data_IF_726653216141
#
_entry.id   IF_726653216141
#
_cell.length_a   1.000
_cell.length_b   1.000
_cell.length_c   1.000
_cell.angle_alpha   90.00
_cell.angle_beta   90.00
_cell.angle_gamma   90.00
#
_symmetry.space_group_name_H-M   'P 1'
#
loop_
_entity.id
_entity.type
_entity.pdbx_description
1 polymer ?
#
# COMPACT_ATOMS: atom_id res chain seq x y z
N UNK A 1 20.23 2.04 -5.35
CA UNK A 1 20.71 2.21 -7.10
C UNK A 1 19.22 1.91 -7.81
N UNK A 2 18.30 2.56 -9.22
CA UNK A 2 18.00 1.90 -9.79
C UNK A 2 18.25 0.80 -10.62
N UNK A 3 18.05 -0.42 -11.30
CA UNK A 3 18.21 -1.56 -12.35
C UNK A 3 17.47 -2.06 -12.54
N UNK A 4 17.74 -2.19 -13.94
CA UNK A 4 17.10 -3.23 -14.34
C UNK A 4 16.79 -5.12 -14.84
N UNK A 5 17.84 -5.25 -14.20
CA UNK A 5 18.30 -6.53 -14.01
C UNK A 5 17.74 -7.57 -12.88
N UNK A 6 18.39 -6.67 -11.57
CA UNK A 6 18.08 -7.38 -9.80
C UNK A 6 17.89 -6.37 -8.82
N UNK A 7 17.34 -7.19 -7.81
CA UNK A 7 17.10 -6.04 -6.86
C UNK A 7 15.68 -6.07 -6.25
N UNK A 8 15.08 -5.80 -5.75
CA UNK A 8 13.87 -4.79 -4.74
C UNK A 8 12.84 -4.79 -6.27
N UNK A 9 12.10 -5.60 -6.74
CA UNK A 9 11.01 -5.30 -7.74
C UNK A 9 9.79 -4.01 -7.68
N UNK A 10 10.30 -3.07 -8.21
CA UNK A 10 9.17 -2.22 -7.45
C UNK A 10 8.39 -1.55 -8.62
N UNK A 11 8.20 -1.83 -9.46
CA UNK A 11 7.47 -1.18 -10.58
C UNK A 11 7.86 -1.81 -12.49
N UNK A 12 6.71 -1.97 -13.22
CA UNK A 12 6.89 -1.82 -14.55
C UNK A 12 6.69 -0.92 -15.13
N UNK A 13 7.34 -0.58 -16.40
CA UNK A 13 7.02 -0.25 -17.28
C UNK A 13 7.13 -0.07 -18.84
N UNK A 14 6.09 -0.54 -20.27
CA UNK A 14 6.84 -1.09 -21.30
C UNK A 14 7.35 -2.82 -21.41
N UNK A 15 6.59 -3.56 -20.62
CA UNK A 15 7.68 -4.95 -19.96
C UNK A 15 8.50 -4.95 -19.43
N UNK A 16 9.08 -3.90 -18.84
CA UNK A 16 10.53 -3.86 -18.05
C UNK A 16 10.16 -3.75 -16.73
N UNK A 17 10.67 -4.51 -15.82
CA UNK A 17 10.58 -4.36 -14.29
C UNK A 17 11.73 -3.47 -14.31
N UNK A 18 11.47 -2.13 -13.19
CA UNK A 18 12.59 -1.79 -12.45
C UNK A 18 12.63 -2.19 -11.28
N UNK A 19 13.78 -2.57 -10.94
CA UNK A 19 13.94 -2.60 -9.47
C UNK A 19 14.91 -1.67 -8.47
N UNK A 20 14.81 -1.63 -7.09
CA UNK A 20 15.47 -0.66 -6.67
C UNK A 20 16.76 -2.32 -5.75
N UNK A 21 18.11 -1.60 -5.89
CA UNK A 21 19.27 -2.42 -5.19
C UNK A 21 20.41 -1.56 -4.45
N UNK A 22 20.74 -2.20 -3.36
CA UNK A 22 21.40 -1.90 -2.54
C UNK A 22 23.02 -1.83 -3.31
N UNK A 23 23.15 -2.16 -4.02
CA UNK A 23 24.59 -2.35 -5.02
C UNK A 23 24.73 -0.65 -5.49
N UNK A 24 26.02 -0.17 -4.68
CA UNK A 24 26.29 1.18 -5.73
C UNK A 24 27.54 0.68 -6.60
N UNK A 25 28.08 -0.30 -6.79
CA UNK A 25 28.81 -0.63 -7.40
C UNK A 25 29.05 -1.80 -8.54
N UNK A 26 27.47 -2.33 -8.65
CA UNK A 26 27.70 -3.33 -10.19
C UNK A 26 28.00 -2.65 -11.69
N UNK A 27 28.90 -3.21 -11.85
CA UNK A 27 29.67 -3.08 -12.91
C UNK A 27 29.31 -2.85 -14.38
N UNK A 28 27.20 -3.74 -14.21
CA UNK A 28 26.48 -3.84 -15.27
C UNK A 28 25.92 -2.36 -15.98
N UNK A 29 25.77 -2.30 -17.27
CA UNK A 29 25.21 -1.38 -18.23
C UNK A 29 24.07 -1.15 -18.05
N UNK A 30 23.47 -1.92 -16.64
CA UNK A 30 21.60 -1.59 -16.83
C UNK A 30 21.37 -0.67 -15.28
N UNK A 31 22.26 0.15 -14.69
CA UNK A 31 21.72 1.09 -14.20
C UNK A 31 21.15 2.27 -14.01
N UNK A 32 19.87 2.43 -13.55
CA UNK A 32 19.96 4.07 -13.91
C UNK A 32 20.11 4.78 -13.25
N UNK A 33 20.79 4.83 -12.08
CA UNK A 33 21.54 6.00 -11.20
C UNK A 33 20.14 6.08 -10.26
N UNK A 34 19.78 7.13 -9.36
CA UNK A 34 19.03 7.51 -8.41
C UNK A 34 17.22 7.81 -8.90
N UNK A 35 17.62 8.21 -10.06
CA UNK A 35 16.23 9.05 -10.68
C UNK A 35 16.04 8.83 -11.71
N UNK A 36 14.94 8.27 -11.57
CA UNK A 36 14.22 7.86 -13.41
C UNK A 36 12.88 8.63 -13.55
N UNK A 37 12.89 9.37 -14.43
CA UNK A 37 11.39 9.87 -14.98
C UNK A 37 11.14 8.89 -16.69
N UNK A 38 9.99 8.66 -16.84
CA UNK A 38 9.76 8.00 -17.97
C UNK A 38 8.95 8.94 -18.68
N UNK A 39 8.76 10.21 -18.49
CA UNK A 39 7.52 11.54 -19.10
C UNK A 39 6.49 10.98 -18.85
N UNK A 40 5.34 11.93 -19.39
CA UNK A 40 3.73 12.06 -18.86
C UNK A 40 3.06 10.75 -19.95
N UNK A 41 3.99 10.54 -20.98
CA UNK A 41 2.82 9.54 -21.93
C UNK A 41 3.07 8.06 -21.55
N UNK A 42 3.68 7.93 -20.33
CA UNK A 42 4.01 6.58 -20.16
C UNK A 42 3.82 6.62 -18.32
N UNK A 43 3.76 5.27 -17.89
CA UNK A 43 2.95 5.42 -16.48
C UNK A 43 3.97 4.00 -15.70
N UNK A 44 4.34 3.99 -14.86
CA UNK A 44 5.15 2.77 -13.73
C UNK A 44 3.74 2.40 -13.67
N UNK A 45 3.51 0.93 -13.52
CA UNK A 45 2.88 -0.46 -12.49
C UNK A 45 3.51 -0.66 -11.42
N UNK A 46 2.76 -0.05 -10.16
CA UNK A 46 3.37 -1.06 -9.00
C UNK A 46 3.59 -2.22 -9.19
N UNK A 47 4.12 -3.27 -8.91
CA UNK A 47 4.17 -4.77 -9.07
C UNK A 47 4.05 -5.02 -7.09
N UNK A 48 2.86 -5.84 -6.47
CA UNK A 48 2.80 -6.42 -5.56
C UNK A 48 4.46 -7.16 -5.00
N UNK A 49 4.95 -6.70 -4.08
CA UNK A 49 6.42 -6.83 -4.19
C UNK A 49 6.47 -8.45 -3.83
N UNK A 50 5.55 -8.94 -2.75
CA UNK A 50 5.85 -10.41 -2.44
C UNK A 50 4.66 -11.27 -2.41
N UNK A 51 4.58 -12.69 -1.60
CA UNK A 51 2.97 -13.20 -1.77
C UNK A 51 2.66 -12.69 -0.39
N UNK A 52 3.32 -12.34 0.07
CA UNK A 52 3.03 -11.24 1.99
C UNK A 52 3.51 -10.27 1.52
N UNK A 53 2.57 -8.53 1.17
CA UNK A 53 3.16 -7.47 1.99
C UNK A 53 2.49 -7.07 2.61
N UNK A 54 2.62 -5.72 2.91
CA UNK A 54 2.10 -4.88 3.92
C UNK A 54 1.74 -3.50 3.29
N UNK A 55 0.71 -2.61 2.82
CA UNK A 55 0.34 -1.47 2.21
C UNK A 55 0.03 -0.44 3.09
N UNK A 56 0.08 0.40 3.26
CA UNK A 56 -0.72 1.10 3.80
C UNK A 56 -1.45 2.41 2.75
N UNK A 57 -2.28 2.82 3.00
CA UNK A 57 -3.10 3.91 2.11
C UNK A 57 -3.78 4.94 2.28
N UNK A 58 -3.30 5.98 2.65
CA UNK A 58 -3.34 7.32 3.32
C UNK A 58 -3.58 8.48 2.60
N UNK A 59 -5.20 9.03 2.25
CA UNK A 59 -5.30 10.05 1.66
C UNK A 59 -7.16 10.94 1.91
N UNK A 60 -7.62 11.31 1.59
CA UNK A 60 -8.62 12.01 2.01
C UNK A 60 -9.69 11.46 1.19
N UNK A 61 -10.87 11.88 1.44
CA UNK A 61 -12.07 11.01 0.58
C UNK A 61 -11.95 11.75 -1.11
N UNK A 62 -12.10 10.64 -1.70
CA UNK A 62 -11.99 11.15 -3.00
C UNK A 62 -11.13 11.47 -3.62
N UNK A 63 -9.89 11.29 -3.21
CA UNK A 63 -8.19 10.97 -3.99
C UNK A 63 -8.01 10.16 -4.64
N UNK A 64 -8.92 9.12 -4.48
CA UNK A 64 -8.12 8.26 -5.79
C UNK A 64 -8.04 7.03 -4.85
N UNK A 65 -7.86 6.50 -3.29
CA UNK A 65 -7.78 5.21 -2.54
C UNK A 65 -7.71 4.05 -3.52
N UNK A 66 -9.50 3.98 -3.18
CA UNK A 66 -9.82 2.96 -3.66
C UNK A 66 -9.60 2.35 -5.58
N UNK A 67 -9.31 3.05 -5.89
CA UNK A 67 -9.23 3.50 -7.48
C UNK A 67 -7.74 2.93 -7.83
N UNK A 68 -6.98 3.17 -6.77
CA UNK A 68 -5.49 2.47 -6.62
C UNK A 68 -5.18 1.30 -6.22
N UNK A 69 -6.20 1.10 -5.23
CA UNK A 69 -6.26 -0.23 -4.41
C UNK A 69 -6.71 -1.20 -5.71
N UNK A 70 -7.76 -1.14 -5.95
CA UNK A 70 -8.66 -1.87 -7.59
C UNK A 70 -7.12 -2.13 -8.23
N UNK A 71 -6.61 -1.30 -8.69
CA UNK A 71 -5.75 -1.57 -10.06
C UNK A 71 -4.65 -2.52 -9.76
N UNK A 72 -4.12 -2.17 -7.85
CA UNK A 72 -3.03 -3.38 -7.15
C UNK A 72 -3.54 -4.69 -7.35
N UNK A 73 -4.82 -4.41 -6.73
CA UNK A 73 -5.54 -5.81 -6.67
C UNK A 73 -5.55 -6.81 -8.13
N UNK A 74 -6.07 -5.87 -8.94
CA UNK A 74 -6.03 -6.76 -10.61
C UNK A 74 -4.64 -7.22 -10.77
N UNK A 75 -3.59 -6.27 -10.52
CA UNK A 75 -2.32 -7.10 -10.73
C UNK A 75 -1.63 -8.06 -9.45
N UNK A 76 -2.36 -8.12 -8.44
CA UNK A 76 -2.17 -9.36 -7.68
C UNK A 76 -3.04 -10.14 -8.31
N UNK A 77 -3.93 -10.70 -8.56
CA UNK A 77 -5.07 -11.19 -9.09
C UNK A 77 -3.99 -12.08 -10.38
N UNK A 78 -3.77 -11.47 -11.57
CA UNK A 78 -2.99 -11.77 -12.35
C UNK A 78 -2.01 -12.58 -12.18
N UNK A 79 -0.90 -12.50 -10.73
CA UNK A 79 0.26 -12.76 -10.61
C UNK A 79 -0.33 -13.99 -9.66
N UNK A 80 -1.49 -14.04 -8.74
CA UNK A 80 -1.78 -14.73 -8.01
C UNK A 80 -3.11 -15.54 -8.17
N UNK A 81 -2.99 -16.21 -9.20
CA UNK A 81 -4.39 -16.43 -9.96
C UNK A 81 -5.48 -17.32 -8.62
N UNK A 82 -4.38 -18.08 -7.73
CA UNK A 82 -5.36 -19.03 -6.54
C UNK A 82 -5.87 -18.44 -5.93
N UNK A 83 -4.78 -17.12 -5.10
CA UNK A 83 -4.66 -16.56 -3.77
C UNK A 83 -6.20 -16.03 -3.72
N UNK A 84 -7.24 -15.62 -2.33
CA UNK A 84 -8.64 -14.81 -2.38
C UNK A 84 -7.89 -13.65 -2.12
N UNK A 85 -8.99 -12.82 -2.47
CA UNK A 85 -9.28 -11.40 -1.85
C UNK A 85 -9.98 -11.30 -0.89
N UNK A 86 -10.19 -11.21 0.11
CA UNK A 86 -10.57 -10.87 1.20
C UNK A 86 -11.14 -9.24 1.17
N UNK A 87 -12.47 -8.69 1.45
CA UNK A 87 -12.22 -7.41 2.14
C UNK A 87 -13.46 -6.68 2.97
N UNK A 88 -12.74 -6.52 4.11
CA UNK A 88 -13.62 -5.94 5.20
C UNK A 88 -13.64 -3.86 4.64
N UNK A 89 -15.15 -3.78 4.31
CA UNK A 89 -15.15 -2.27 4.40
C UNK A 89 -16.89 -2.43 5.00
N UNK A 90 -17.69 -1.25 5.74
CA UNK A 90 -18.75 -0.84 6.07
C UNK A 90 -19.16 -0.84 4.65
N UNK A 91 -18.61 -0.60 3.34
CA UNK A 91 -19.75 -0.66 2.29
C UNK A 91 -19.30 -1.73 1.16
N UNK A 92 -20.06 -2.02 0.64
CA UNK A 92 -19.79 -3.25 -0.63
C UNK A 92 -19.97 -2.43 -1.93
N UNK A 93 -20.85 -1.73 -2.34
CA UNK A 93 -20.83 -0.65 -3.68
C UNK A 93 -19.74 0.34 -3.96
N UNK A 94 -18.68 0.06 -3.77
CA UNK A 94 -17.51 0.90 -4.11
C UNK A 94 -17.32 0.85 -5.52
N UNK A 95 -17.51 1.68 -6.68
CA UNK A 95 -17.52 2.19 -7.90
C UNK A 95 -15.87 1.33 -8.32
N UNK A 96 -15.47 1.58 -7.57
CA UNK A 96 -13.86 1.38 -7.83
C UNK A 96 -13.30 -0.03 -8.00
N UNK A 97 -14.27 -0.96 -6.90
CA UNK A 97 -14.31 -2.46 -7.22
C UNK A 97 -14.80 -3.38 -8.41
N UNK A 98 -15.85 -2.88 -8.90
CA UNK A 98 -16.90 -3.23 -9.53
C UNK A 98 -16.45 -4.36 -10.32
N UNK A 99 -15.24 -4.45 -11.07
CA UNK A 99 -14.37 -5.39 -12.03
C UNK A 99 -14.32 -6.43 -11.13
N UNK A 100 -13.92 -6.05 -10.03
CA UNK A 100 -13.37 -7.12 -8.78
C UNK A 100 -14.47 -7.56 -8.14
N UNK A 101 -15.28 -7.50 -8.01
CA UNK A 101 -16.67 -8.13 -7.57
C UNK A 101 -16.26 -9.54 -7.26
N UNK A 102 -16.72 -10.55 -8.71
CA UNK A 102 -16.82 -11.19 -8.70
C UNK A 102 -16.00 -12.68 -8.22
N UNK A 103 -14.40 -11.59 -8.06
CA UNK A 103 -13.06 -12.14 -7.00
C UNK A 103 -12.67 -11.52 -5.59
N UNK A 104 -14.00 -10.97 -5.21
CA UNK A 104 -13.48 -10.19 -4.21
C UNK A 104 -14.46 -10.95 -2.89
N UNK A 105 -14.22 -11.86 -1.73
CA UNK A 105 -14.87 -11.91 -0.42
C UNK A 105 -15.14 -11.24 0.45
N UNK A 106 -16.59 -10.46 0.38
CA UNK A 106 -16.56 -9.41 1.44
C UNK A 106 -16.79 -10.33 2.85
N UNK A 107 -15.96 -9.65 3.93
CA UNK A 107 -16.60 -10.09 5.21
C UNK A 107 -17.68 -8.82 5.52
N UNK A 108 -18.33 -9.88 6.12
CA UNK A 108 -19.56 -8.81 6.74
C UNK A 108 -19.43 -8.17 8.07
N UNK A 109 -19.40 -6.90 8.49
CA UNK A 109 -19.25 -6.70 9.57
C UNK A 109 -20.40 -6.33 10.09
N UNK A 110 -20.52 -7.45 11.21
CA UNK A 110 -22.10 -7.43 12.21
C UNK A 110 -21.10 -7.83 13.26
N UNK A 111 -22.40 -7.97 14.04
CA UNK A 111 -22.58 -8.02 15.87
C UNK A 111 -21.95 -10.03 15.73
N UNK A 112 -21.46 -10.48 14.51
CA UNK A 112 -20.73 -11.55 14.82
C UNK A 112 -19.60 -12.05 14.71
N UNK A 113 -18.87 -11.00 14.51
CA UNK A 113 -17.83 -10.32 14.56
C UNK A 113 -17.06 -10.27 16.43
N UNK A 114 -18.27 -9.93 17.23
CA UNK A 114 -18.07 -9.62 18.63
C UNK A 114 -18.07 -11.03 19.19
N UNK A 115 -19.12 -12.10 18.68
CA UNK A 115 -19.17 -13.31 19.32
C UNK A 115 -18.20 -14.30 19.07
N UNK A 116 -17.82 -13.87 17.94
CA UNK A 116 -16.61 -15.49 17.52
C UNK A 116 -15.57 -14.34 16.76
N UNK A 117 -14.74 -13.74 17.19
CA UNK A 117 -13.92 -13.06 16.53
C UNK A 117 -13.16 -13.57 15.38
N UNK A 118 -12.68 -12.89 14.37
CA UNK A 118 -11.77 -13.53 13.60
C UNK A 118 -10.40 -13.98 13.88
N UNK A 119 -9.37 -15.27 13.87
CA UNK A 119 -8.45 -15.32 14.31
C UNK A 119 -7.82 -15.34 12.56
N UNK A 120 -6.30 -15.07 12.24
CA UNK A 120 -5.57 -14.83 11.03
C UNK A 120 -5.45 -15.90 10.74
N UNK A 121 -5.08 -17.11 11.67
CA UNK A 121 -4.88 -18.93 11.31
C UNK A 121 -5.94 -18.97 10.54
N UNK A 122 -7.14 -18.74 9.96
CA UNK A 122 -8.19 -19.49 9.47
C UNK A 122 -7.61 -18.41 7.81
N UNK A 123 -7.13 -17.96 7.60
CA UNK A 123 -6.36 -17.30 6.73
C UNK A 123 -5.06 -17.83 6.09
N UNK A 124 -5.10 -18.40 4.64
CA UNK A 124 -3.88 -18.30 3.79
C UNK A 124 -3.35 -18.44 2.70
N UNK A 125 -2.56 -17.79 2.11
CA UNK A 125 -2.40 -17.67 0.74
C UNK A 125 -3.05 -16.37 0.33
N UNK A 126 -3.19 -15.08 1.04
CA UNK A 126 -4.54 -14.75 0.65
C UNK A 126 -4.03 -12.92 0.70
N UNK A 127 -4.83 -11.84 -0.24
CA UNK A 127 -4.98 -10.26 0.65
C UNK A 127 -6.02 -9.80 1.35
N UNK A 128 -5.96 -9.31 2.53
CA UNK A 128 -6.97 -8.83 3.14
C UNK A 128 -7.25 -7.25 3.00
N UNK A 129 -8.01 -6.75 2.61
CA UNK A 129 -8.02 -5.03 2.47
C UNK A 129 -9.02 -4.42 3.58
N UNK A 130 -8.59 -4.15 4.68
CA UNK A 130 -8.99 -3.13 5.41
C UNK A 130 -9.45 -1.97 4.90
N UNK A 131 -11.10 -1.62 4.46
CA UNK A 131 -11.34 -0.39 3.57
C UNK A 131 -12.32 0.66 4.78
N UNK A 132 -11.79 1.70 5.24
CA UNK A 132 -12.33 2.33 6.36
C UNK A 132 -13.05 1.71 6.87
N UNK A 133 -12.65 0.31 7.30
CA UNK A 133 -12.92 -0.35 8.81
C UNK A 133 -12.66 0.26 9.98
N UNK A 134 -11.90 1.38 10.09
CA UNK A 134 -11.96 1.97 11.49
C UNK A 134 -13.04 3.01 12.37
N UNK A 135 -14.07 3.12 11.49
CA UNK A 135 -14.48 4.29 11.81
C UNK A 135 -16.37 3.62 11.89
N UNK A 136 -16.84 2.74 12.64
CA UNK A 136 -17.91 2.40 12.89
C UNK A 136 -18.83 3.52 13.79
N UNK A 137 -19.81 4.45 13.53
CA UNK A 137 -20.02 5.51 14.74
C UNK A 137 -20.97 4.59 15.62
N UNK A 138 -20.44 4.52 16.97
CA UNK A 138 -21.16 4.07 18.20
C UNK A 138 -21.18 2.64 18.04
N UNK A 139 -20.17 1.78 17.75
CA UNK A 139 -19.98 0.14 17.54
C UNK A 139 -18.57 -0.27 18.13
N UNK A 140 -18.33 0.68 19.27
CA UNK A 140 -17.12 0.51 19.78
C UNK A 140 -15.92 -0.92 20.07
N UNK A 141 -17.00 -2.27 20.46
CA UNK A 141 -16.47 -3.60 20.40
C UNK A 141 -16.40 -4.15 19.18
N UNK A 142 -17.16 -3.34 17.97
CA UNK A 142 -17.14 -4.40 16.46
C UNK A 142 -15.94 -3.38 16.06
N UNK A 143 -15.08 -2.45 16.21
CA UNK A 143 -14.18 -1.45 16.00
C UNK A 143 -13.01 -2.14 16.34
N UNK A 144 -12.67 -2.38 17.92
CA UNK A 144 -12.00 -3.12 18.69
C UNK A 144 -11.60 -4.62 18.13
N UNK A 145 -12.68 -5.69 18.07
CA UNK A 145 -12.10 -6.47 16.81
C UNK A 145 -11.74 -6.65 15.51
N UNK A 146 -12.07 -5.47 14.62
CA UNK A 146 -11.54 -5.72 13.42
C UNK A 146 -10.11 -5.12 13.91
N UNK A 147 -9.84 -3.94 14.50
CA UNK A 147 -8.56 -4.16 14.87
C UNK A 147 -7.81 -4.99 15.28
N UNK A 148 -8.36 -5.49 16.51
CA UNK A 148 -7.63 -7.01 16.49
C UNK A 148 -7.10 -7.86 15.51
N UNK A 149 -8.10 -8.35 14.70
CA UNK A 149 -7.92 -9.40 13.64
C UNK A 149 -6.89 -8.08 12.60
N UNK A 150 -6.92 -7.14 12.47
CA UNK A 150 -6.31 -6.20 11.62
C UNK A 150 -4.51 -6.39 12.11
N UNK A 151 -4.36 -6.22 12.98
CA UNK A 151 -3.04 -5.96 13.94
C UNK A 151 -2.19 -7.47 13.98
N UNK A 152 -3.24 -8.72 13.92
CA UNK A 152 -2.59 -10.10 14.05
C UNK A 152 -2.22 -10.02 12.67
N UNK A 153 -2.84 -9.85 11.47
CA UNK A 153 -2.58 -9.66 10.16
C UNK A 153 -1.41 -9.34 9.35
N UNK A 154 -1.11 -8.13 10.37
CA UNK A 154 0.02 -7.08 10.33
C UNK A 154 0.97 -7.29 11.01
N UNK A 155 1.06 -8.13 12.17
CA UNK A 155 2.51 -8.82 12.94
C UNK A 155 2.66 -10.46 12.32
N UNK A 156 1.17 -10.99 11.86
CA UNK A 156 1.94 -12.48 12.24
C UNK A 156 1.40 -12.70 10.63
N UNK A 157 0.66 -12.04 10.09
CA UNK A 157 0.04 -12.82 9.22
C UNK A 157 1.45 -13.06 7.58
N UNK A 158 2.62 -12.80 7.60
CA UNK A 158 3.79 -13.28 7.34
C UNK A 158 4.08 -14.79 7.15
N UNK A 159 3.80 -15.10 8.15
CA UNK A 159 4.15 -17.06 8.22
C UNK A 159 3.37 -17.50 7.49
N UNK A 160 1.90 -16.65 7.59
CA UNK A 160 0.79 -18.03 6.29
C UNK A 160 0.52 -16.76 4.83
N UNK A 161 1.73 -16.04 4.90
CA UNK A 161 1.68 -15.73 3.48
C UNK A 161 0.12 -14.45 3.00
N UNK A 162 -0.08 -14.33 4.18
CA UNK A 162 -1.46 -12.84 4.17
C UNK A 162 -1.01 -11.91 3.72
N UNK A 163 -0.84 -11.00 2.40
CA UNK A 163 -1.17 -9.70 2.56
C UNK A 163 -2.25 -8.55 3.01
N UNK A 164 -1.37 -7.73 3.75
CA UNK A 164 -2.38 -6.73 4.15
C UNK A 164 -2.32 -5.26 3.41
N UNK A 165 -3.61 -5.29 3.28
CA UNK A 165 -3.79 -3.30 2.61
C UNK A 165 -4.16 -2.85 3.48
N UNK A 166 -4.26 -1.46 4.03
CA UNK A 166 -5.03 -0.92 5.29
C UNK A 166 -5.45 0.48 4.55
N UNK A 167 -6.65 0.99 4.24
CA UNK A 167 -7.22 1.86 3.71
C UNK A 167 -7.41 3.04 4.66
N UNK A 168 -7.50 4.18 4.97
CA UNK A 168 -7.40 5.28 5.88
C UNK A 168 -7.52 6.20 5.49
N UNK A 169 -8.64 7.30 5.76
CA UNK A 169 -8.67 8.81 5.69
C UNK A 169 -7.69 9.80 5.67
N UNK A 170 -7.46 9.58 7.01
CA UNK A 170 -6.46 10.39 7.28
C UNK A 170 -5.26 9.93 8.30
N UNK A 171 -4.10 10.39 8.16
CA UNK A 171 -3.04 9.56 9.52
C UNK A 171 -3.13 10.35 10.58
N UNK A 172 -4.36 10.57 11.12
CA UNK A 172 -4.16 11.59 12.42
C UNK A 172 -4.46 10.68 13.57
N UNK A 173 -4.30 9.17 13.41
CA UNK A 173 -5.03 8.64 14.84
C UNK A 173 -3.39 8.13 15.47
N UNK A 174 -3.12 9.20 16.15
CA UNK A 174 -1.31 8.88 16.80
C UNK A 174 -0.92 7.26 17.22
N UNK A 175 -1.52 6.68 18.12
CA UNK A 175 -1.22 5.42 18.05
C UNK A 175 -1.64 4.41 17.01
N UNK A 176 -2.54 4.24 16.20
CA UNK A 176 -3.13 3.40 15.56
C UNK A 176 -2.44 3.69 14.32
N UNK A 177 -2.37 4.83 13.50
CA UNK A 177 -1.27 5.38 12.42
C UNK A 177 -0.28 5.09 12.94
N UNK A 178 0.41 5.26 14.15
CA UNK A 178 1.78 4.66 14.15
C UNK A 178 2.19 3.10 14.25
N UNK A 179 1.23 2.30 14.57
CA UNK A 179 1.71 0.82 14.37
C UNK A 179 1.57 0.39 13.36
N UNK A 180 0.58 0.52 12.27
CA UNK A 180 -0.11 0.83 11.03
C UNK A 180 1.19 0.93 10.23
N UNK A 181 2.11 2.19 10.17
CA UNK A 181 3.21 2.59 9.41
C UNK A 181 4.45 2.17 10.13
N UNK A 182 4.67 1.46 11.33
CA UNK A 182 5.45 0.61 11.81
C UNK A 182 5.81 -0.54 10.90
N UNK A 183 4.42 -1.58 10.60
CA UNK A 183 4.45 -3.28 9.90
C UNK A 183 4.19 -2.63 8.72
N UNK A 184 3.79 -1.15 7.75
CA UNK A 184 3.57 -1.39 6.40
C UNK A 184 5.58 -0.82 5.89
N UNK A 185 5.81 -1.85 5.18
CA UNK A 185 6.76 -1.46 4.50
C UNK A 185 6.51 -0.64 3.02
N UNK A 186 5.44 -0.57 2.66
CA UNK A 186 4.75 0.24 1.77
C UNK A 186 3.64 1.27 2.21
N UNK A 187 3.86 2.20 1.68
CA UNK A 187 2.86 3.30 2.17
C UNK A 187 2.44 4.33 0.73
N UNK A 188 1.23 4.26 0.06
CA UNK A 188 0.75 4.85 -0.67
C UNK A 188 0.24 6.45 -0.04
N UNK A 189 0.55 7.59 -0.46
CA UNK A 189 -0.26 8.85 -0.30
C UNK A 189 -0.35 9.32 -1.36
N UNK A 190 -1.16 10.20 -0.90
CA UNK A 190 -2.06 11.52 -2.16
C UNK A 190 -1.42 13.08 -1.77
N UNK A 191 -0.21 13.21 -2.21
CA UNK A 191 0.63 14.13 -1.82
C UNK A 191 -0.68 15.82 -2.55
N UNK A 192 -0.87 15.65 -3.19
CA UNK A 192 -2.40 17.20 -3.87
C UNK A 192 -3.68 17.19 -2.94
N UNK A 193 -3.52 15.98 -2.17
CA UNK A 193 -4.85 15.94 -1.61
C UNK A 193 -5.04 16.79 -0.59
N UNK A 194 -4.25 16.49 0.24
CA UNK A 194 -3.46 17.14 1.69
C UNK A 194 -2.53 17.29 1.64
N UNK A 195 -1.23 18.13 1.39
CA UNK A 195 -0.08 18.35 1.66
C UNK A 195 0.11 18.20 3.01
N UNK A 196 -0.08 18.75 3.87
CA UNK A 196 0.11 19.10 5.46
C UNK A 196 -0.07 17.96 6.25
N UNK A 197 -0.56 17.25 5.98
CA UNK A 197 -0.48 15.53 6.42
C UNK A 197 0.18 14.74 6.06
N UNK A 198 0.75 14.72 3.99
CA UNK A 198 1.51 14.14 3.99
C UNK A 198 3.14 14.51 4.36
N UNK A 199 3.33 16.09 4.64
CA UNK A 199 4.18 16.20 4.96
C UNK A 199 5.02 16.18 6.71
N UNK A 200 3.82 16.05 7.09
CA UNK A 200 4.22 15.49 8.74
C UNK A 200 4.34 14.29 8.76
N UNK A 201 4.01 13.43 7.77
CA UNK A 201 3.78 11.72 8.32
C UNK A 201 5.40 11.83 7.20
N UNK A 202 5.73 12.32 6.21
CA UNK A 202 6.99 12.13 5.53
C UNK A 202 8.17 12.62 6.69
N UNK A 203 7.87 13.85 7.71
CA UNK A 203 9.25 13.65 8.88
C UNK A 203 8.82 13.36 9.50
N UNK A 204 8.17 12.70 10.35
CA UNK A 204 7.63 11.82 11.23
C UNK A 204 8.42 10.29 11.19
N UNK A 205 7.75 9.41 10.13
CA UNK A 205 8.38 8.54 10.12
C UNK A 205 8.70 7.84 9.14
N UNK A 206 9.67 8.63 7.75
CA UNK A 206 10.56 8.63 7.25
C UNK A 206 11.90 9.06 6.99
N UNK A 207 12.27 10.30 7.99
CA UNK A 207 13.24 10.68 8.05
C UNK A 207 13.51 11.78 6.69
N UNK A 208 12.24 12.62 6.07
CA UNK A 208 12.45 13.15 5.18
C UNK A 208 13.34 14.28 4.89
N UNK A 209 13.53 14.62 4.17
CA UNK A 209 14.38 16.18 4.32
C UNK A 209 13.93 17.29 3.16
N UNK A 210 14.68 18.08 3.71
CA UNK A 210 13.16 19.60 2.99
C UNK A 210 13.56 19.12 1.07
N UNK A 211 14.70 18.29 0.50
CA UNK A 211 14.44 18.02 -0.95
C UNK A 211 13.09 17.19 -1.18
N UNK A 212 13.60 15.98 -0.13
CA UNK A 212 12.33 14.98 -0.29
C UNK A 212 11.17 15.81 0.12
N UNK A 213 10.28 16.11 0.90
CA UNK A 213 9.47 17.45 0.81
C UNK A 213 9.34 17.86 -0.34
N UNK A 214 10.00 18.71 -1.00
CA UNK A 214 9.94 19.56 -2.04
C UNK A 214 9.50 18.55 -3.34
N UNK A 215 10.53 17.33 -3.29
CA UNK A 215 9.78 16.46 -4.38
C UNK A 215 8.59 15.99 -4.27
N UNK A 216 7.67 15.32 -3.20
CA UNK A 216 6.62 15.09 -2.73
C UNK A 216 5.88 16.53 -3.38
N UNK A 217 5.92 17.97 -3.07
CA UNK A 217 5.38 18.76 -3.58
C UNK A 217 4.93 18.90 -4.62
N UNK A 218 6.01 18.87 -5.55
CA UNK A 218 6.11 19.12 -7.41
C UNK A 218 5.99 17.66 -7.54
N UNK A 219 5.73 16.97 -7.81
CA UNK A 219 5.59 15.28 -8.43
C UNK A 219 4.11 15.67 -9.01
N UNK A 220 4.40 15.28 -10.49
CA UNK A 220 3.52 15.05 -11.31
C UNK A 220 2.55 14.02 -11.13
N UNK A 221 2.03 13.51 -10.20
CA UNK A 221 1.59 12.37 -9.85
C UNK A 221 0.02 12.90 -8.96
N UNK A 222 -0.91 11.84 -9.06
CA UNK A 222 -2.10 11.66 -8.06
C UNK A 222 -1.02 11.23 -6.76
N UNK A 223 -0.80 10.23 -6.93
CA UNK A 223 -0.21 9.23 -5.48
C UNK A 223 1.03 9.32 -5.57
N UNK A 224 1.62 8.92 -4.74
CA UNK A 224 3.49 8.02 -4.57
C UNK A 224 2.92 7.17 -3.52
N UNK A 225 4.25 5.77 -3.84
CA UNK A 225 4.15 5.42 -3.14
C UNK A 225 5.56 5.20 -2.40
N UNK A 226 5.63 5.53 -1.02
CA UNK A 226 6.83 5.07 -0.47
C UNK A 226 7.39 4.08 0.01
N UNK A 227 8.36 3.33 -0.20
CA UNK A 227 9.02 2.44 0.36
C UNK A 227 10.05 2.64 1.53
N UNK A 228 9.79 2.30 2.46
CA UNK A 228 10.25 2.48 3.89
C UNK A 228 11.45 1.89 4.08
N UNK A 229 11.60 0.46 3.66
CA UNK A 229 12.78 -0.58 3.75
C UNK A 229 13.39 -0.06 2.86
N UNK A 230 15.05 -0.43 3.53
CA UNK A 230 15.80 0.04 3.15
C UNK A 230 16.46 -0.93 1.52
N UNK A 231 16.59 -0.49 -0.03
CA UNK A 231 16.64 0.83 0.09
C UNK A 231 15.79 1.27 -0.07
N UNK A 232 15.19 3.11 0.49
CA UNK A 232 14.12 3.68 0.25
C UNK A 232 14.18 4.07 -0.71
N UNK A 233 12.44 4.36 -1.44
CA UNK A 233 12.70 4.95 -2.45
C UNK A 233 11.04 5.71 -2.77
N UNK A 234 10.98 6.75 -3.34
CA UNK A 234 9.76 6.82 -4.05
C UNK A 234 9.77 6.68 -5.15
N UNK A 235 8.34 6.17 -5.36
CA UNK A 235 7.63 5.78 -6.76
C UNK A 235 6.37 6.65 -7.08
N UNK A 236 6.10 6.89 -8.32
CA UNK A 236 5.06 7.74 -8.47
C UNK A 236 4.77 6.98 -9.73
N UNK A 237 3.51 7.92 -10.56
CA UNK A 237 3.03 7.32 -11.75
C UNK A 237 4.21 7.31 -13.39
N UNK A 238 4.97 8.43 -12.91
CA UNK A 238 5.95 8.41 -14.24
C UNK A 238 7.86 8.87 -13.50
N UNK A 239 7.51 8.71 -12.03
CA UNK A 239 9.05 9.10 -11.18
C UNK A 239 9.18 7.70 -10.60
N UNK A 240 10.69 7.66 -10.35
CA UNK A 240 10.86 6.81 -9.03
C UNK A 240 12.46 7.62 -9.07
N UNK A 241 12.70 7.77 -7.33
CA UNK A 241 13.71 8.34 -6.72
C UNK A 241 13.80 7.72 -5.84
N UNK A 242 15.58 6.65 -5.58
CA UNK A 242 16.15 6.28 -4.55
C UNK A 242 16.20 7.74 -3.84
N UNK A 243 16.26 7.49 -2.33
CA UNK A 243 16.42 8.07 -1.15
C UNK A 243 18.02 8.00 -0.69
#
# INVERSE_FOLDING_TARGET
>A
MLSLNSGFALATTNNKTVYVNDDEKAENDNFLGKFVDIGLDRKFQFIPPNDSFRLAVFGAAGCGKSTFVANLLKEYKKKYKKNKIYMISPTQDDPAYLDLKPVIDYIKIDESLIKDPMDFTEFDDCVIVFDDSEVLSGKKELNTAIEMFRNQCLENGRKRKISAIIINHVAQNGAQTKKVLNECQETVIFPKSNFSAVQRLAKAYWGFGKDDIEYLRTVKSRWCLVKSSYPQAILSEHQIKVL
#
